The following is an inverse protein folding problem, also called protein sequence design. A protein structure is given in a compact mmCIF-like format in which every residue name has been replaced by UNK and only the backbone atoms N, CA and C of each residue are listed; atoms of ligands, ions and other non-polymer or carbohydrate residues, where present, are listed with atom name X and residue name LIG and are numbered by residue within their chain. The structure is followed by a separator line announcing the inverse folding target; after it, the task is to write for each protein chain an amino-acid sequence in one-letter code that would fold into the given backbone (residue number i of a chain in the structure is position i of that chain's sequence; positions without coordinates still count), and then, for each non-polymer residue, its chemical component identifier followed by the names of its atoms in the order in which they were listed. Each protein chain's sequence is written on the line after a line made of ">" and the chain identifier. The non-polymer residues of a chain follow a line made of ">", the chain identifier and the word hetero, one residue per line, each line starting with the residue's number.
data_IF_386647227593
#
_entry.id   IF_386647227593
#
_cell.length_a   1.000
_cell.length_b   1.000
_cell.length_c   1.000
_cell.angle_alpha   90.00
_cell.angle_beta   90.00
_cell.angle_gamma   90.00
#
_symmetry.space_group_name_H-M   'P 1'
#
loop_
_entity.id
_entity.type
_entity.pdbx_description
1 polymer ?
#
# COMPACT_ATOMS: atom_id res chain seq x y z
N UNK A 1 -8.35 18.87 41.20
CA UNK A 1 -8.16 17.65 40.12
C UNK A 1 -9.08 18.08 38.74
N UNK A 2 -8.57 18.97 37.60
CA UNK A 2 -8.94 19.28 36.51
C UNK A 2 -8.26 18.11 35.72
N UNK A 3 -9.76 17.41 34.83
CA UNK A 3 -9.02 16.36 34.06
C UNK A 3 -8.31 17.33 32.72
N UNK A 4 -7.17 16.76 32.23
CA UNK A 4 -6.52 17.61 31.07
C UNK A 4 -7.38 17.08 29.79
N UNK A 5 -7.89 18.01 29.18
CA UNK A 5 -8.69 18.09 27.69
C UNK A 5 -7.45 17.36 26.95
N UNK A 6 -7.46 16.10 26.59
CA UNK A 6 -6.61 15.61 25.29
C UNK A 6 -6.91 16.49 24.17
N UNK A 7 -6.00 17.02 23.68
CA UNK A 7 -6.03 17.53 22.30
C UNK A 7 -6.31 16.71 21.59
N UNK A 8 -7.17 15.89 20.66
CA UNK A 8 -7.38 15.91 19.23
C UNK A 8 -6.90 16.47 18.57
N UNK A 9 -5.29 16.03 18.37
CA UNK A 9 -4.91 16.46 17.25
C UNK A 9 -5.28 15.72 16.11
N UNK A 10 -5.90 16.44 15.28
CA UNK A 10 -6.35 16.31 13.95
C UNK A 10 -5.31 15.76 12.90
N UNK A 11 -4.79 14.79 13.43
CA UNK A 11 -3.48 14.34 12.29
C UNK A 11 -4.31 14.01 10.93
N UNK A 12 -3.40 14.95 10.30
CA UNK A 12 -3.99 14.54 8.79
C UNK A 12 -3.88 13.11 8.32
N UNK A 13 -4.86 12.83 7.37
CA UNK A 13 -5.10 10.98 7.38
C UNK A 13 -4.54 11.43 5.89
N UNK A 14 -3.67 10.66 5.38
CA UNK A 14 -3.51 10.19 3.88
C UNK A 14 -4.74 10.58 3.44
N UNK A 15 -4.97 11.34 2.63
CA UNK A 15 -5.91 11.33 1.43
C UNK A 15 -6.03 10.33 0.51
N UNK A 16 -6.95 9.73 0.75
CA UNK A 16 -6.87 8.02 -0.41
C UNK A 16 -8.15 8.25 -1.62
N UNK A 17 -8.58 9.40 -1.73
CA UNK A 17 -9.58 9.55 -2.94
C UNK A 17 -8.93 9.47 -3.88
N UNK A 18 -7.49 10.12 -4.18
CA UNK A 18 -6.38 9.91 -5.42
C UNK A 18 -6.46 8.55 -6.55
N UNK A 19 -6.46 7.56 -4.91
CA UNK A 19 -5.87 5.99 -5.35
C UNK A 19 -7.16 5.50 -6.09
N UNK A 20 -8.27 5.46 -6.04
CA UNK A 20 -9.54 5.10 -6.77
C UNK A 20 -9.30 5.18 -7.71
N UNK A 21 -9.82 3.68 -8.59
CA UNK A 21 -9.58 3.20 -10.06
C UNK A 21 -8.53 3.85 -10.93
N UNK A 22 -7.65 4.21 -9.85
CA UNK A 22 -6.16 4.50 -10.46
C UNK A 22 -5.19 3.57 -11.12
N UNK A 23 -5.49 3.70 -12.53
CA UNK A 23 -4.53 3.02 -13.57
C UNK A 23 -2.95 2.78 -12.94
N UNK A 24 -2.50 1.55 -13.45
CA UNK A 24 -0.48 1.49 -12.56
C UNK A 24 -0.26 0.40 -13.44
N UNK A 25 0.92 0.85 -14.17
CA UNK A 25 1.98 -0.16 -14.47
C UNK A 25 1.80 -1.11 -14.58
N UNK A 26 1.84 -1.95 -15.49
CA UNK A 26 1.56 -3.50 -15.86
C UNK A 26 0.38 -3.75 -16.34
N UNK A 27 -0.54 -2.53 -16.88
CA UNK A 27 -2.13 -2.59 -17.06
C UNK A 27 -2.34 -3.72 -15.58
N UNK A 28 -2.16 -3.44 -14.53
CA UNK A 28 -3.26 -3.07 -13.64
C UNK A 28 -3.69 -1.97 -12.61
N UNK A 29 -5.22 -2.26 -12.05
CA UNK A 29 -5.78 -0.77 -11.64
C UNK A 29 -6.03 -1.48 -10.42
N UNK A 30 -5.68 -0.28 -9.37
CA UNK A 30 -6.15 -0.25 -7.95
C UNK A 30 -7.63 0.64 -8.41
N UNK A 31 -8.76 -0.57 -7.92
CA UNK A 31 -9.66 -0.33 -8.14
C UNK A 31 -10.33 0.57 -6.88
N UNK A 32 -9.88 0.13 -5.72
CA UNK A 32 -10.26 0.77 -4.46
C UNK A 32 -9.20 0.68 -3.25
N UNK A 33 -8.89 1.98 -2.53
CA UNK A 33 -7.94 2.13 -1.48
C UNK A 33 -9.20 2.00 -0.46
N UNK A 34 -9.55 1.69 0.52
CA UNK A 34 -10.37 1.94 1.89
C UNK A 34 -9.40 1.96 3.44
N UNK A 35 -10.01 2.52 3.99
CA UNK A 35 -9.48 2.32 5.27
C UNK A 35 -10.80 1.42 6.26
N UNK A 36 -10.52 0.67 7.12
CA UNK A 36 -11.02 -0.14 7.83
C UNK A 36 -11.13 -0.34 9.45
N UNK A 37 -11.94 -0.23 10.13
CA UNK A 37 -11.64 -0.66 11.81
C UNK A 37 -11.94 -1.93 11.80
N UNK A 38 -11.97 -2.95 10.98
CA UNK A 38 -12.18 -4.20 11.45
C UNK A 38 -10.73 -5.01 11.87
N UNK A 39 -10.53 -6.17 12.17
CA UNK A 39 -9.38 -6.67 11.99
C UNK A 39 -8.88 -7.14 10.81
N UNK A 40 -7.85 -6.51 10.45
CA UNK A 40 -7.15 -7.27 9.39
C UNK A 40 -6.19 -8.54 9.44
N UNK A 41 -6.09 -10.04 9.22
CA UNK A 41 -5.23 -10.82 9.57
C UNK A 41 -4.76 -11.33 8.20
N UNK A 42 -3.22 -11.63 8.22
CA UNK A 42 -2.69 -12.08 7.51
C UNK A 42 -3.10 -13.79 7.09
N UNK A 43 -2.38 -14.03 5.77
CA UNK A 43 -2.52 -15.67 5.40
C UNK A 43 -2.86 -17.15 6.72
N UNK A 44 -1.73 -16.76 8.09
CA UNK A 44 -1.82 -17.32 9.19
C UNK A 44 -2.67 -16.69 10.54
N UNK A 45 -3.40 -16.03 10.46
CA UNK A 45 -4.22 -15.61 11.37
C UNK A 45 -3.62 -14.36 12.05
N UNK A 46 -2.14 -13.93 11.39
CA UNK A 46 -2.01 -12.84 12.64
C UNK A 46 -2.58 -11.18 12.08
N UNK A 47 -2.24 -10.57 13.09
CA UNK A 47 -2.99 -9.26 12.38
C UNK A 47 -2.15 -8.50 11.95
N UNK A 48 -2.24 -7.98 10.73
CA UNK A 48 -2.04 -7.03 9.52
C UNK A 48 -2.47 -5.52 9.99
N UNK A 49 -1.40 -4.87 9.08
CA UNK A 49 -1.81 -3.51 8.94
C UNK A 49 -2.40 -3.14 7.64
N UNK A 50 -2.28 -4.12 6.63
CA UNK A 50 -2.61 -4.24 5.11
C UNK A 50 -3.52 -5.37 5.10
N UNK A 51 -4.54 -5.20 3.99
CA UNK A 51 -5.09 -5.99 2.80
C UNK A 51 -5.22 -6.22 1.58
N UNK A 52 -4.82 -6.82 0.79
CA UNK A 52 -5.06 -6.99 -0.81
C UNK A 52 -5.87 -8.01 -1.30
N UNK A 53 -7.19 -7.76 -1.64
CA UNK A 53 -7.66 -8.68 -2.69
C UNK A 53 -7.32 -8.60 -3.72
N UNK A 54 -7.05 -9.57 -4.30
CA UNK A 54 -6.42 -9.78 -6.25
C UNK A 54 -7.61 -10.01 -7.01
N UNK A 55 -8.19 -9.64 -7.67
CA UNK A 55 -9.34 -9.87 -9.20
C UNK A 55 -8.71 -9.92 -10.38
N UNK A 56 -7.52 -10.77 -10.53
CA UNK A 56 -7.02 -10.81 -12.02
C UNK A 56 -6.11 -9.79 -11.78
N UNK A 57 -6.02 -8.26 -12.41
CA UNK A 57 -5.33 -7.70 -12.76
C UNK A 57 -6.16 -5.98 -11.88
N UNK A 58 -7.03 -6.58 -10.80
CA UNK A 58 -7.49 -5.64 -10.08
C UNK A 58 -7.35 -5.89 -8.40
N UNK A 59 -6.87 -4.49 -8.28
CA UNK A 59 -6.54 -4.59 -6.52
C UNK A 59 -7.29 -3.89 -5.81
N UNK A 60 -7.62 -4.47 -4.56
CA UNK A 60 -8.60 -4.02 -3.70
C UNK A 60 -8.19 -3.69 -2.06
N UNK A 61 -7.64 -3.12 -1.60
CA UNK A 61 -6.38 -2.96 -0.78
C UNK A 61 -7.34 -2.04 0.77
N UNK A 62 -7.22 -2.83 1.89
CA UNK A 62 -8.01 -2.42 2.94
C UNK A 62 -6.89 -2.46 3.88
N UNK A 63 -6.93 -0.84 4.60
CA UNK A 63 -5.81 -0.04 5.31
C UNK A 63 -6.64 -0.26 6.40
N UNK A 64 -5.41 -0.60 7.81
CA UNK A 64 -6.18 -0.10 9.07
C UNK A 64 -6.42 1.73 9.47
N UNK A 65 -7.90 1.79 10.14
CA UNK A 65 -8.08 3.57 10.49
C UNK A 65 -6.98 3.33 11.52
N UNK A 66 -6.71 2.93 12.14
CA UNK A 66 -5.60 3.25 13.13
C UNK A 66 -4.25 3.80 13.11
N UNK A 67 -3.73 3.23 11.51
CA UNK A 67 -2.59 3.91 11.21
C UNK A 67 -2.25 5.29 11.15
N UNK A 68 -1.18 6.06 11.09
CA UNK A 68 -0.64 7.24 10.93
C UNK A 68 -0.26 6.99 9.45
N UNK A 69 -0.09 8.75 8.74
CA UNK A 69 0.14 8.80 7.17
C UNK A 69 1.16 7.82 7.19
N UNK A 70 2.19 7.91 7.89
CA UNK A 70 3.35 7.19 7.10
C UNK A 70 3.04 5.68 7.16
N UNK A 71 2.25 5.41 7.91
CA UNK A 71 2.04 3.84 7.75
C UNK A 71 1.28 3.42 6.57
N UNK A 72 0.08 4.24 6.77
CA UNK A 72 -0.28 4.17 5.29
C UNK A 72 0.32 4.48 4.26
N UNK A 73 1.09 5.17 4.06
CA UNK A 73 1.91 4.77 2.90
C UNK A 73 2.79 4.21 2.64
N UNK A 74 3.82 3.68 3.69
CA UNK A 74 4.18 2.65 3.80
C UNK A 74 3.47 1.59 3.09
N UNK A 75 2.68 1.26 3.64
CA UNK A 75 1.61 -0.08 3.54
C UNK A 75 0.94 -0.14 2.15
N UNK A 76 0.97 1.07 1.89
CA UNK A 76 0.21 1.59 0.11
C UNK A 76 1.57 0.68 -0.97
N UNK A 77 2.73 1.38 -0.37
CA UNK A 77 3.71 0.88 -1.88
C UNK A 77 3.55 -0.68 -1.25
N UNK A 78 3.77 -1.28 -0.20
CA UNK A 78 4.19 -2.51 0.36
C UNK A 78 2.96 -3.65 -1.02
N UNK A 79 1.78 -2.77 -0.20
CA UNK A 79 0.90 -3.95 -1.25
C UNK A 79 0.52 -3.71 -2.35
N UNK A 80 0.84 -2.52 -2.84
CA UNK A 80 0.94 -2.28 -4.49
C UNK A 80 1.97 -3.36 -5.22
N UNK A 81 2.94 -3.03 -4.38
CA UNK A 81 4.21 -4.36 -5.08
C UNK A 81 3.93 -5.48 -5.16
N UNK A 82 3.57 -6.17 -3.99
CA UNK A 82 3.56 -7.08 -3.82
C UNK A 82 2.07 -7.73 -4.44
N UNK A 83 1.41 -6.91 -4.79
CA UNK A 83 0.20 -7.10 -5.55
C UNK A 83 0.10 -7.57 -6.77
N UNK A 84 1.56 -6.41 -7.77
CA UNK A 84 1.97 -6.52 -8.97
C UNK A 84 2.64 -7.09 -9.34
N UNK A 85 3.40 -8.04 -7.74
CA UNK A 85 4.01 -9.38 -8.41
C UNK A 85 3.07 -10.59 -8.37
N UNK A 86 2.54 -10.79 -7.34
CA UNK A 86 1.59 -11.50 -7.49
C UNK A 86 0.54 -12.00 -8.52
N UNK A 87 0.06 -10.98 -8.84
CA UNK A 87 -0.82 -10.73 -10.56
C UNK A 87 -0.35 -10.65 -11.53
N UNK A 88 0.89 -9.87 -12.02
CA UNK A 88 1.53 -10.56 -12.99
C UNK A 88 1.77 -11.60 -13.42
N UNK A 89 1.24 -12.08 -14.92
CA UNK A 89 1.67 -13.49 -15.54
C UNK A 89 3.17 -13.69 -15.79
N UNK A 90 3.67 -12.66 -16.18
CA UNK A 90 5.20 -12.62 -16.80
C UNK A 90 6.01 -11.36 -15.54
N UNK A 91 6.47 -11.61 -14.42
CA UNK A 91 6.85 -10.32 -13.47
C UNK A 91 7.94 -9.81 -14.00
N UNK A 92 8.39 -8.91 -13.63
CA UNK A 92 9.60 -8.72 -14.02
C UNK A 92 10.68 -9.46 -12.94
N UNK A 93 12.04 -10.10 -13.33
CA UNK A 93 12.97 -10.06 -13.12
C UNK A 93 13.23 -9.82 -11.37
N UNK A 94 13.66 -8.22 -10.90
CA UNK A 94 13.84 -7.75 -10.33
C UNK A 94 12.45 -8.05 -8.99
N UNK A 95 11.84 -8.97 -9.17
CA UNK A 95 10.70 -8.95 -8.44
C UNK A 95 10.27 -10.44 -8.01
N UNK A 96 11.16 -11.59 -8.87
CA UNK A 96 10.86 -13.09 -9.12
C UNK A 96 11.42 -13.91 -7.59
N UNK A 97 12.43 -13.16 -6.49
CA UNK A 97 12.83 -13.69 -5.41
C UNK A 97 12.41 -12.96 -4.27
N UNK A 98 11.92 -11.61 -4.62
CA UNK A 98 11.47 -11.00 -3.36
C UNK A 98 10.66 -12.14 -2.16
N UNK A 99 10.65 -11.76 -0.97
CA UNK A 99 10.14 -12.12 -0.14
C UNK A 99 9.22 -10.81 0.77
N UNK A 100 8.56 -11.59 1.51
CA UNK A 100 7.67 -10.23 2.67
C UNK A 100 8.91 -9.76 3.45
N UNK A 101 9.87 -9.49 3.81
CA UNK A 101 10.78 -8.47 4.24
C UNK A 101 11.37 -7.99 2.94
N UNK A 102 11.42 -8.36 1.57
CA UNK A 102 12.03 -7.55 0.86
C UNK A 102 11.19 -6.70 0.36
N UNK A 103 9.77 -6.64 0.48
CA UNK A 103 8.58 -5.57 -0.05
C UNK A 103 8.35 -5.00 1.18
N UNK A 104 8.55 -5.07 2.23
CA UNK A 104 8.74 -4.13 3.65
C UNK A 104 9.84 -2.66 3.46
N UNK A 105 10.92 -4.04 3.09
CA UNK A 105 12.23 -3.01 2.72
C UNK A 105 11.87 -2.26 1.35
N UNK A 106 11.50 -2.49 0.61
CA UNK A 106 11.39 -1.47 -0.56
C UNK A 106 9.76 -0.42 -0.53
N UNK A 107 9.13 -0.64 0.22
CA UNK A 107 7.85 0.19 0.97
C UNK A 107 8.78 1.02 1.62
N UNK A 108 9.75 1.29 2.59
CA UNK A 108 10.12 1.60 3.62
C UNK A 108 11.02 2.99 2.47
N UNK A 109 12.21 2.02 1.47
CA UNK A 109 12.83 2.78 0.98
C UNK A 109 12.41 3.68 -0.29
N UNK A 110 10.78 3.27 -0.59
CA UNK A 110 10.33 4.23 -1.39
C UNK A 110 9.57 5.65 -0.47
N UNK A 111 9.27 5.11 0.53
CA UNK A 111 8.67 6.55 1.36
C UNK A 111 9.26 7.58 1.78
N UNK A 112 11.24 6.60 1.98
CA UNK A 112 11.63 7.81 2.52
C UNK A 112 11.98 8.42 1.22
N UNK A 113 12.52 8.01 0.06
CA UNK A 113 12.88 8.63 -1.54
C UNK A 113 11.57 9.53 -1.85
N UNK A 114 10.52 9.04 -1.73
CA UNK A 114 9.47 9.33 -2.74
C UNK A 114 8.60 10.45 -2.06
N UNK A 115 8.45 10.12 -0.27
CA UNK A 115 7.45 10.71 0.67
C UNK A 115 6.31 10.03 0.51
N UNK A 116 5.30 10.56 0.67
CA UNK A 116 3.75 10.47 1.00
C UNK A 116 3.37 9.54 -0.22
N UNK A 117 3.00 8.48 -0.61
CA UNK A 117 2.16 7.84 -1.22
C UNK A 117 0.97 8.84 -1.91
N UNK A 118 1.42 8.55 -3.49
CA UNK A 118 0.72 9.39 -4.52
C UNK A 118 0.69 8.48 -5.57
N UNK A 119 -0.56 8.40 -6.44
CA UNK A 119 -0.83 8.48 -7.88
C UNK A 119 0.74 8.41 -8.56
N UNK A 120 1.08 9.21 -8.39
CA UNK A 120 2.78 9.02 -8.92
C UNK A 120 3.94 8.17 -8.56
N UNK A 121 3.76 8.70 -7.44
CA UNK A 121 5.10 7.29 -6.26
C UNK A 121 4.64 6.28 -6.47
N UNK A 122 3.32 5.82 -6.53
CA UNK A 122 3.01 4.35 -6.86
C UNK A 122 3.38 3.84 -8.30
N UNK A 123 2.94 4.25 -9.20
CA UNK A 123 3.67 4.13 -10.41
C UNK A 123 5.14 4.50 -10.53
N UNK A 124 6.05 5.33 -10.30
CA UNK A 124 7.44 5.47 -10.11
C UNK A 124 7.80 3.77 -9.58
N UNK A 125 7.18 3.74 -8.14
CA UNK A 125 7.42 2.19 -7.25
C UNK A 125 7.56 1.65 -8.32
N UNK A 126 6.63 0.97 -8.90
CA UNK A 126 6.30 0.04 -10.00
C UNK A 126 7.44 -0.06 -11.34
N UNK A 127 7.60 1.34 -11.55
CA UNK A 127 9.04 1.56 -12.67
C UNK A 127 9.73 0.82 -12.38
N UNK A 128 10.82 1.66 -10.90
CA UNK A 128 11.80 0.97 -10.47
C UNK A 128 11.82 -0.73 -10.15
N UNK A 129 11.06 -1.46 -9.99
CA UNK A 129 10.81 -2.98 -10.10
C UNK A 129 10.95 -3.27 -11.72
N UNK A 130 10.66 -2.41 -12.82
CA UNK A 130 10.72 -2.90 -14.13
C UNK A 130 9.34 -2.92 -14.88
N UNK A 131 8.11 -2.64 -14.35
CA UNK A 131 6.76 -3.03 -14.52
C UNK A 131 6.79 -2.25 -15.91
N UNK A 132 6.05 -2.30 -17.15
CA UNK A 132 6.02 -1.44 -18.32
C UNK A 132 4.93 -0.41 -18.23
N UNK A 133 5.26 0.35 -18.62
CA UNK A 133 4.08 1.37 -18.64
C UNK A 133 2.77 1.11 -19.39
#
# INVERSE_FOLDING_TARGET
>A
MKLLTGATHNRAVLDLSPFQNLALRGGFLLVEVRLTAQPLLDPIERAATAQTVIHGHHFHIYLRADLDERELSVSLYHEVLEAATVAAERPPEAVLELNEGHFEQAAQAAHQRLGLASPRSLNLLLADFGFPA
#
